data_IF_974624144764
#
_entry.id   IF_974624144764
#
_cell.length_a   1.000
_cell.length_b   1.000
_cell.length_c   1.000
_cell.angle_alpha   90.00
_cell.angle_beta   90.00
_cell.angle_gamma   90.00
#
_symmetry.space_group_name_H-M   'P 1'
#
loop_
_entity.id
_entity.type
_entity.pdbx_description
1 polymer ?
#
# COMPACT_ATOMS: atom_id res chain seq x y z
N UNK A 1 11.21 -27.65 -60.06
CA UNK A 1 10.18 -27.89 -58.78
C UNK A 1 11.04 -27.06 -58.06
N UNK A 2 10.53 -25.73 -57.72
CA UNK A 2 11.56 -25.10 -56.75
C UNK A 2 10.92 -25.30 -55.53
N UNK A 3 11.51 -25.79 -54.49
CA UNK A 3 11.27 -26.23 -52.83
C UNK A 3 11.52 -24.87 -52.34
N UNK A 4 10.07 -24.12 -52.05
CA UNK A 4 10.21 -22.87 -51.17
C UNK A 4 10.48 -23.40 -49.68
N UNK A 5 11.82 -23.04 -49.15
CA UNK A 5 12.04 -23.05 -47.92
C UNK A 5 11.19 -22.02 -46.86
N UNK A 6 10.06 -22.08 -46.53
CA UNK A 6 9.57 -21.43 -45.21
C UNK A 6 10.36 -21.29 -44.04
N UNK A 7 11.22 -21.08 -43.77
CA UNK A 7 12.23 -20.67 -43.09
C UNK A 7 11.05 -19.66 -41.67
N UNK A 8 10.45 -20.31 -40.94
CA UNK A 8 9.37 -19.73 -39.71
C UNK A 8 10.59 -19.88 -38.60
N UNK A 9 11.01 -18.22 -38.95
CA UNK A 9 11.90 -17.71 -37.52
C UNK A 9 10.32 -18.04 -36.14
N UNK A 10 11.00 -18.54 -35.13
CA UNK A 10 10.08 -17.96 -34.02
C UNK A 10 10.53 -16.68 -33.68
N UNK A 11 9.44 -16.08 -33.50
CA UNK A 11 9.55 -14.57 -33.03
C UNK A 11 9.40 -14.53 -31.70
N UNK A 12 10.59 -14.67 -31.33
CA UNK A 12 10.92 -14.71 -29.51
C UNK A 12 10.41 -13.51 -28.90
N UNK A 13 9.22 -12.97 -28.69
CA UNK A 13 8.59 -11.90 -27.98
C UNK A 13 9.29 -11.59 -26.82
N UNK A 14 10.52 -10.80 -26.83
CA UNK A 14 11.46 -10.64 -25.46
C UNK A 14 10.55 -9.59 -25.30
N UNK A 15 9.65 -9.68 -23.82
CA UNK A 15 8.86 -9.28 -22.93
C UNK A 15 10.11 -8.18 -22.69
N UNK A 16 10.27 -7.23 -22.64
CA UNK A 16 11.14 -6.15 -22.10
C UNK A 16 10.68 -6.18 -20.59
N UNK A 17 10.77 -6.49 -19.47
CA UNK A 17 10.70 -6.40 -18.26
C UNK A 17 10.84 -4.90 -17.63
N UNK A 18 9.19 -3.85 -17.55
CA UNK A 18 9.70 -2.91 -17.13
C UNK A 18 10.24 -2.44 -15.98
N UNK A 19 11.32 -1.73 -15.81
CA UNK A 19 12.18 -1.88 -14.55
C UNK A 19 11.66 -0.28 -13.80
N UNK A 20 11.38 -0.27 -12.49
CA UNK A 20 11.21 0.94 -11.98
C UNK A 20 12.21 1.65 -11.97
N UNK A 21 12.26 3.25 -12.31
CA UNK A 21 13.45 4.08 -12.42
C UNK A 21 13.44 4.66 -10.74
N UNK A 22 14.39 4.97 -10.32
CA UNK A 22 14.76 5.82 -8.95
C UNK A 22 14.47 6.87 -9.38
N UNK A 23 14.03 8.01 -7.97
CA UNK A 23 13.60 9.29 -8.02
C UNK A 23 14.95 10.29 -8.43
N UNK A 24 14.26 11.26 -8.81
CA UNK A 24 15.99 12.03 -9.29
C UNK A 24 17.01 12.73 -8.18
N UNK A 25 16.23 12.85 -7.16
CA UNK A 25 17.25 13.19 -5.87
C UNK A 25 18.08 11.77 -5.56
N UNK A 26 17.85 10.75 -5.87
CA UNK A 26 18.51 9.31 -5.73
C UNK A 26 19.72 9.02 -6.40
N UNK A 27 20.71 8.91 -6.07
CA UNK A 27 21.90 8.63 -7.08
C UNK A 27 22.22 7.03 -6.62
N UNK A 28 22.02 6.08 -7.98
CA UNK A 28 22.35 4.83 -7.56
C UNK A 28 23.71 4.35 -8.40
N UNK A 29 24.72 3.54 -7.83
CA UNK A 29 25.46 2.96 -8.37
C UNK A 29 25.54 1.69 -8.38
N UNK A 30 25.68 0.75 -9.19
CA UNK A 30 26.17 -0.29 -8.95
C UNK A 30 24.76 -1.47 -8.53
N UNK A 31 23.33 -0.85 -8.38
CA UNK A 31 22.22 -1.10 -8.25
C UNK A 31 21.55 -1.78 -9.48
N UNK A 32 21.28 -2.97 -9.60
CA UNK A 32 20.35 -3.58 -10.45
C UNK A 32 18.56 -2.98 -10.50
N UNK A 33 18.42 -2.92 -12.04
CA UNK A 33 17.16 -2.64 -11.95
C UNK A 33 15.94 -2.83 -11.30
N UNK A 34 15.06 -2.20 -10.60
CA UNK A 34 14.28 -3.38 -10.08
C UNK A 34 12.95 -3.13 -11.14
N UNK A 35 12.26 -4.40 -11.37
CA UNK A 35 11.07 -4.86 -11.90
C UNK A 35 10.20 -4.44 -11.39
N UNK A 36 9.13 -3.71 -12.39
CA UNK A 36 8.03 -3.51 -11.67
C UNK A 36 7.06 -4.54 -11.33
N UNK A 37 7.47 -5.62 -11.95
CA UNK A 37 6.26 -6.88 -11.33
C UNK A 37 6.76 -7.74 -9.88
N UNK A 38 8.13 -7.38 -9.20
CA UNK A 38 8.41 -7.30 -8.63
C UNK A 38 8.01 -6.07 -7.17
N UNK A 39 7.84 -5.27 -7.69
CA UNK A 39 6.75 -4.23 -7.01
C UNK A 39 5.55 -4.27 -6.64
N UNK A 40 4.77 -4.61 -7.59
CA UNK A 40 3.31 -5.34 -7.40
C UNK A 40 3.19 -6.43 -6.64
N UNK A 41 4.26 -7.55 -6.55
CA UNK A 41 4.22 -8.55 -6.22
C UNK A 41 4.28 -8.41 -4.28
N UNK A 42 5.30 -7.20 -4.01
CA UNK A 42 5.41 -6.89 -2.92
C UNK A 42 4.63 -6.02 -2.25
N UNK A 43 3.72 -5.37 -3.22
CA UNK A 43 2.71 -4.47 -2.50
C UNK A 43 1.68 -4.62 -1.73
N UNK A 44 1.39 -6.51 -2.27
CA UNK A 44 0.50 -7.21 -0.92
C UNK A 44 0.88 -7.43 0.14
N UNK A 45 2.03 -7.33 0.34
CA UNK A 45 2.51 -7.63 1.42
C UNK A 45 3.00 -6.49 2.37
N UNK A 46 3.24 -5.46 1.58
CA UNK A 46 3.13 -4.08 2.42
C UNK A 46 1.85 -3.30 2.29
N UNK A 47 1.50 -3.85 2.02
CA UNK A 47 -0.35 -3.16 2.19
C UNK A 47 -0.88 -3.66 2.82
N UNK A 48 -0.14 -4.13 4.25
CA UNK A 48 -1.32 -4.25 5.61
C UNK A 48 -1.18 -3.05 6.35
N UNK A 49 -2.78 -3.40 6.61
CA UNK A 49 -3.29 -1.80 7.48
C UNK A 49 -3.25 -2.53 9.06
N UNK A 50 -2.59 -2.06 9.38
CA UNK A 50 -2.53 -2.22 11.26
C UNK A 50 -3.23 -1.42 11.55
N UNK A 51 -3.30 -1.31 13.45
CA UNK A 51 -4.35 -0.76 13.95
C UNK A 51 -4.22 -0.44 15.10
N UNK A 52 -3.45 0.88 15.81
CA UNK A 52 -3.24 1.10 17.09
C UNK A 52 -4.34 1.79 17.92
N UNK A 53 -4.65 0.95 18.93
CA UNK A 53 -5.54 1.89 19.95
C UNK A 53 -4.35 3.23 20.66
N UNK A 54 -5.60 3.99 20.35
CA UNK A 54 -5.36 5.25 21.14
C UNK A 54 -6.06 5.62 22.49
N UNK A 55 -7.38 5.12 22.18
CA UNK A 55 -7.42 5.56 23.69
C UNK A 55 -9.39 4.72 23.61
N UNK A 56 -9.37 4.47 24.86
CA UNK A 56 -11.10 4.03 25.52
C UNK A 56 -12.17 4.60 25.81
N UNK A 57 -13.17 4.84 25.53
CA UNK A 57 -13.97 5.59 25.86
C UNK A 57 -14.53 5.22 27.18
N UNK A 58 -14.21 5.71 28.55
CA UNK A 58 -14.55 5.66 29.58
C UNK A 58 -15.96 4.33 30.27
N UNK A 59 -16.93 4.46 29.30
CA UNK A 59 -17.66 4.63 30.04
C UNK A 59 -18.96 3.65 28.48
N UNK A 60 -18.61 4.00 27.88
CA UNK A 60 -19.23 2.63 26.57
C UNK A 60 -18.17 2.12 25.49
N UNK A 61 -18.39 0.92 25.03
CA UNK A 61 -17.53 -0.08 24.56
C UNK A 61 -17.07 0.59 23.05
N UNK A 62 -16.93 1.99 23.18
CA UNK A 62 -16.10 2.72 21.99
C UNK A 62 -14.63 3.33 21.75
N UNK A 63 -13.68 3.06 20.87
CA UNK A 63 -12.69 2.88 21.24
C UNK A 63 -11.80 4.15 20.02
N UNK A 64 -11.21 4.63 20.04
CA UNK A 64 -10.46 5.01 18.78
C UNK A 64 -8.54 4.44 18.36
N UNK A 65 -8.86 4.39 17.43
CA UNK A 65 -7.51 4.00 16.44
C UNK A 65 -7.25 4.94 15.64
N UNK A 66 -5.95 4.46 15.45
CA UNK A 66 -5.36 5.08 14.24
C UNK A 66 -5.40 3.50 13.28
N UNK A 67 -5.36 3.95 12.19
CA UNK A 67 -5.55 3.18 11.13
C UNK A 67 -5.51 3.65 9.49
N UNK A 68 -4.96 3.37 8.28
CA UNK A 68 -5.42 3.87 7.35
C UNK A 68 -6.31 3.32 6.33
N UNK A 69 -6.87 3.75 5.84
CA UNK A 69 -7.64 3.52 4.14
C UNK A 69 -6.67 3.62 3.07
N UNK A 70 -6.35 5.05 2.99
CA UNK A 70 -5.45 5.69 2.03
C UNK A 70 -3.96 5.49 2.50
N UNK A 71 -3.16 6.08 1.97
CA UNK A 71 -2.07 6.36 2.66
C UNK A 71 -1.32 6.52 4.04
N UNK A 72 -1.78 7.48 4.27
CA UNK A 72 -1.25 8.04 5.65
C UNK A 72 -2.47 7.70 6.73
N UNK A 73 -2.17 7.26 7.86
CA UNK A 73 -2.87 6.61 9.03
C UNK A 73 -3.68 7.99 9.81
N UNK A 74 -4.91 7.81 10.10
CA UNK A 74 -6.06 8.79 10.16
C UNK A 74 -6.81 8.27 11.77
N UNK A 75 -7.56 8.90 12.35
CA UNK A 75 -8.39 8.53 13.48
C UNK A 75 -9.26 8.26 13.08
N UNK A 76 -9.49 6.77 13.82
CA UNK A 76 -11.47 6.25 13.61
C UNK A 76 -12.17 6.02 14.67
N UNK A 77 -12.97 5.94 14.87
CA UNK A 77 -14.01 5.38 16.08
C UNK A 77 -14.44 4.19 15.14
N UNK A 78 -14.54 2.93 16.75
CA UNK A 78 -15.18 1.85 16.81
C UNK A 78 -16.25 2.01 17.82
N UNK A 79 -17.04 2.01 17.24
CA UNK A 79 -18.21 2.18 18.53
C UNK A 79 -19.00 0.61 18.53
N UNK A 80 -18.47 -0.63 18.75
CA UNK A 80 -18.71 -1.33 19.39
C UNK A 80 -17.91 -2.81 18.98
N UNK A 81 -17.57 -3.52 19.84
CA UNK A 81 -16.45 -5.06 19.25
C UNK A 81 -16.98 -5.32 18.22
N UNK A 82 -16.36 -5.96 17.38
CA UNK A 82 -16.64 -5.98 16.07
C UNK A 82 -17.31 -5.37 14.74
N UNK A 83 -17.48 -3.91 15.32
CA UNK A 83 -18.13 -2.72 14.63
C UNK A 83 -17.35 -1.96 13.39
N UNK A 84 -18.09 -1.67 12.89
CA UNK A 84 -17.65 -0.86 11.31
C UNK A 84 -16.69 0.85 11.87
N UNK A 85 -15.39 0.73 11.42
CA UNK A 85 -14.14 2.39 11.48
C UNK A 85 -15.22 2.78 10.77
N UNK A 86 -15.38 4.19 11.50
CA UNK A 86 -15.94 5.68 10.94
C UNK A 86 -14.69 6.33 11.14
N UNK A 87 -13.92 6.78 10.09
CA UNK A 87 -12.66 7.86 9.87
C UNK A 87 -13.38 9.47 10.51
N UNK A 88 -12.66 9.57 11.35
CA UNK A 88 -12.98 10.77 12.27
C UNK A 88 -12.30 12.37 10.80
N UNK A 89 -11.16 12.15 11.03
CA UNK A 89 -9.76 12.74 10.60
C UNK A 89 -9.46 12.75 9.12
N UNK A 90 -9.17 13.65 8.35
CA UNK A 90 -9.16 13.54 6.69
C UNK A 90 -7.85 14.60 6.68
N UNK A 91 -6.82 14.57 7.46
CA UNK A 91 -5.71 15.13 6.67
C UNK A 91 -4.60 14.81 6.00
N UNK A 92 -3.53 15.68 5.32
CA UNK A 92 -3.17 14.95 4.41
C UNK A 92 -1.87 14.36 4.61
N UNK A 93 -1.42 14.89 6.06
CA UNK A 93 -0.46 14.31 6.78
C UNK A 93 -0.86 13.04 8.17
N UNK A 94 -0.58 12.60 8.49
CA UNK A 94 -0.68 11.21 9.69
C UNK A 94 -0.90 12.41 10.72
N UNK A 95 -1.82 11.55 11.70
CA UNK A 95 -2.75 11.84 12.75
C UNK A 95 -2.33 11.21 13.97
N UNK A 96 -1.78 11.78 15.13
CA UNK A 96 -0.85 10.90 15.86
C UNK A 96 -1.65 10.83 17.14
N UNK A 97 -2.14 11.41 17.72
CA UNK A 97 -2.89 11.39 18.86
C UNK A 97 -4.48 11.82 19.36
N UNK A 98 -5.45 11.55 20.03
CA UNK A 98 -6.49 11.67 19.75
C UNK A 98 -6.90 10.86 21.64
N UNK A 99 -8.30 11.52 21.95
CA UNK A 99 -8.60 11.40 23.49
C UNK A 99 -9.84 10.98 23.21
N UNK A 100 -10.55 10.47 24.09
CA UNK A 100 -12.07 10.66 24.04
C UNK A 100 -12.50 11.21 25.53
N UNK A 101 -13.41 12.58 25.75
CA UNK A 101 -13.57 13.29 26.63
C UNK A 101 -14.73 12.43 27.10
N UNK A 102 -14.52 12.10 28.46
CA UNK A 102 -15.75 10.96 29.30
C UNK A 102 -17.00 11.84 29.85
N UNK A 103 -17.42 12.80 29.02
CA UNK A 103 -19.10 13.51 29.18
C UNK A 103 -20.14 12.67 28.91
#
# INVERSE_FOLDING_TARGET
MRKAFLVSFPFCLLLAETAISPSSNLHTEGVPPIPAALMEELDHYNNIRGASLLDWHPSKREMLISTRFGDVPQIHRVAMPGGARTQLTFFADRTAGAMLNGS
#
